data_IF_805423987504
#
_entry.id   IF_805423987504
#
_cell.length_a   1.000
_cell.length_b   1.000
_cell.length_c   1.000
_cell.angle_alpha   90.00
_cell.angle_beta   90.00
_cell.angle_gamma   90.00
#
_symmetry.space_group_name_H-M   'P 1'
#
loop_
_entity.id
_entity.type
_entity.pdbx_description
1 polymer ?
#
# COMPACT_ATOMS: atom_id res chain seq x y z
N UNK A 1 -15.54 16.47 32.59
CA UNK A 1 -16.44 16.90 31.08
C UNK A 1 -15.21 17.33 30.03
N UNK A 2 -15.07 15.95 29.80
CA UNK A 2 -13.93 15.80 28.09
C UNK A 2 -14.29 16.44 27.03
N UNK A 3 -14.49 17.89 26.60
CA UNK A 3 -15.27 18.16 25.71
C UNK A 3 -14.83 17.31 24.54
N UNK A 4 -15.70 16.47 23.71
CA UNK A 4 -15.49 15.73 22.48
C UNK A 4 -15.20 16.51 21.83
N UNK A 5 -14.22 17.18 21.04
CA UNK A 5 -13.88 17.93 20.58
C UNK A 5 -13.79 17.37 18.86
N UNK A 6 -15.15 17.78 18.48
CA UNK A 6 -15.39 17.35 16.74
C UNK A 6 -14.17 17.39 15.75
N UNK A 7 -13.78 16.09 15.34
CA UNK A 7 -12.75 15.70 14.51
C UNK A 7 -12.70 16.88 13.47
N UNK A 8 -11.74 17.08 13.38
CA UNK A 8 -11.42 18.20 12.66
C UNK A 8 -11.58 17.40 11.41
N UNK A 9 -12.18 17.78 10.23
CA UNK A 9 -12.69 17.10 9.10
C UNK A 9 -11.00 17.69 8.25
N UNK A 10 -10.87 16.54 8.04
CA UNK A 10 -9.68 16.34 7.32
C UNK A 10 -9.74 16.47 5.90
N UNK A 11 -9.46 17.57 5.19
CA UNK A 11 -9.30 18.13 3.73
C UNK A 11 -8.98 16.76 3.19
N UNK A 12 -9.62 16.26 2.54
CA UNK A 12 -9.62 14.67 1.77
C UNK A 12 -8.45 15.23 0.38
N UNK A 13 -8.33 16.29 0.06
CA UNK A 13 -7.73 16.65 -0.71
C UNK A 13 -6.05 16.98 -0.83
N UNK A 14 -6.09 16.76 0.64
CA UNK A 14 -4.37 17.13 0.89
C UNK A 14 -4.03 16.26 1.79
N UNK A 15 -4.35 15.37 2.49
CA UNK A 15 -4.07 13.77 2.86
C UNK A 15 -4.79 12.87 2.02
N UNK A 16 -3.93 12.18 2.05
CA UNK A 16 -4.24 10.58 1.20
C UNK A 16 -4.10 9.92 2.03
N UNK A 17 -5.74 9.37 3.22
CA UNK A 17 -5.77 8.27 3.78
C UNK A 17 -6.62 7.24 2.77
N UNK A 18 -5.22 5.90 2.22
CA UNK A 18 -5.59 4.91 2.16
C UNK A 18 -6.23 3.75 2.83
N UNK A 19 -6.71 3.90 4.13
CA UNK A 19 -7.34 3.47 5.01
C UNK A 19 -9.21 3.83 4.85
N UNK A 20 -9.28 4.68 4.83
CA UNK A 20 -10.44 4.96 3.94
C UNK A 20 -11.16 5.06 2.67
N UNK A 21 -10.35 5.19 1.62
CA UNK A 21 -10.81 5.25 0.60
C UNK A 21 -10.72 4.21 -0.21
N UNK A 22 -9.67 2.57 0.76
CA UNK A 22 -9.51 1.87 0.07
C UNK A 22 -10.02 0.28 1.06
N UNK A 23 -10.66 0.82 2.06
CA UNK A 23 -11.31 0.16 3.01
C UNK A 23 -11.91 -1.45 2.70
N UNK A 24 -12.63 -1.37 1.66
CA UNK A 24 -13.19 -3.01 1.45
C UNK A 24 -11.98 -3.87 0.47
N UNK A 25 -11.40 -3.32 0.04
CA UNK A 25 -9.98 -3.89 -0.74
C UNK A 25 -8.80 -4.42 0.61
N UNK A 26 -8.68 -3.23 1.58
CA UNK A 26 -8.05 -3.78 3.05
C UNK A 26 -8.85 -4.67 3.84
N UNK A 27 -9.88 -4.75 3.66
CA UNK A 27 -10.75 -5.94 4.28
C UNK A 27 -10.76 -6.85 3.70
N UNK A 28 -10.51 -6.75 2.62
CA UNK A 28 -10.24 -8.05 1.64
C UNK A 28 -9.32 -8.94 1.49
N UNK A 29 -8.25 -7.94 1.46
CA UNK A 29 -6.63 -8.59 2.17
C UNK A 29 -6.49 -8.62 3.63
N UNK A 30 -6.87 -8.70 4.59
CA UNK A 30 -7.05 -9.08 5.40
C UNK A 30 -5.57 -8.06 6.25
N UNK A 31 -5.63 -6.91 5.86
CA UNK A 31 -4.80 -5.93 6.22
C UNK A 31 -5.99 -4.96 6.85
N UNK A 32 -7.05 -5.26 7.25
CA UNK A 32 -7.55 -4.07 7.63
C UNK A 32 -9.18 -4.84 8.85
N UNK A 33 -9.19 -5.30 9.92
CA UNK A 33 -9.76 -5.69 10.74
C UNK A 33 -10.77 -4.76 10.86
N UNK A 34 -12.12 -4.97 10.92
CA UNK A 34 -12.84 -3.87 11.65
C UNK A 34 -13.02 -4.16 13.04
N UNK A 35 -12.34 -2.68 13.88
CA UNK A 35 -13.15 -2.80 15.36
C UNK A 35 -14.43 -2.19 15.87
N UNK A 36 -15.02 -1.89 14.75
CA UNK A 36 -16.43 -0.82 14.89
C UNK A 36 -17.47 -1.95 15.78
N UNK A 37 -17.67 -3.39 16.07
CA UNK A 37 -18.21 -4.36 17.13
C UNK A 37 -17.40 -5.09 16.84
N UNK A 38 -17.45 -5.56 18.54
CA UNK A 38 -16.83 -7.34 18.73
C UNK A 38 -17.22 -8.48 17.84
N UNK A 39 -18.44 -8.27 17.07
CA UNK A 39 -18.94 -9.40 16.09
C UNK A 39 -17.88 -9.24 15.03
N UNK A 40 -17.68 -8.03 14.43
CA UNK A 40 -17.50 -7.65 12.96
C UNK A 40 -15.47 -7.99 13.18
N UNK A 41 -15.20 -7.85 14.48
CA UNK A 41 -13.60 -8.02 14.76
C UNK A 41 -13.64 -10.02 15.22
N UNK A 42 -14.70 -10.26 15.16
CA UNK A 42 -14.50 -12.00 15.23
C UNK A 42 -14.43 -12.40 14.02
N UNK A 43 -15.50 -12.02 13.54
CA UNK A 43 -15.72 -12.50 12.11
C UNK A 43 -14.53 -11.94 11.22
N UNK A 44 -14.21 -10.94 11.16
CA UNK A 44 -13.23 -10.57 10.48
C UNK A 44 -11.53 -11.36 10.73
N UNK A 45 -10.95 -11.63 11.84
CA UNK A 45 -9.99 -12.58 12.59
C UNK A 45 -10.60 -14.17 11.96
N UNK A 46 -11.82 -14.26 12.43
CA UNK A 46 -11.72 -15.98 11.81
C UNK A 46 -11.58 -16.08 10.13
N UNK A 47 -12.19 -14.91 8.74
CA UNK A 47 -11.75 -14.88 7.91
C UNK A 47 -10.11 -14.87 7.60
N UNK A 48 -9.74 -13.78 8.51
CA UNK A 48 -8.06 -14.01 8.21
C UNK A 48 -7.39 -15.72 8.48
N UNK A 49 -7.81 -16.15 9.59
CA UNK A 49 -7.61 -17.50 9.99
C UNK A 49 -7.88 -18.31 8.55
N UNK A 50 -8.80 -18.62 8.00
CA UNK A 50 -9.60 -19.26 6.77
C UNK A 50 -8.07 -18.69 6.07
N UNK A 51 -8.32 -17.65 5.33
CA UNK A 51 -7.70 -17.20 4.57
C UNK A 51 -5.90 -17.56 5.10
N UNK A 52 -5.71 -17.53 5.59
CA UNK A 52 -4.02 -17.89 6.64
C UNK A 52 -3.88 -19.57 6.09
N UNK A 53 -4.75 -20.37 6.88
CA UNK A 53 -4.96 -21.52 6.38
C UNK A 53 -4.83 -22.15 4.46
N UNK A 54 -5.86 -21.30 4.52
CA UNK A 54 -5.73 -21.33 2.55
C UNK A 54 -4.71 -21.56 2.30
N UNK A 55 -3.87 -20.02 2.23
CA UNK A 55 -2.53 -19.60 1.80
C UNK A 55 -1.23 -21.01 2.06
N UNK A 56 -1.73 -21.52 3.70
CA UNK A 56 -0.45 -22.26 4.11
C UNK A 56 -0.66 -23.53 3.23
N UNK A 57 -2.01 -23.93 3.12
CA UNK A 57 -2.37 -25.19 2.29
C UNK A 57 -1.46 -24.86 0.85
N UNK A 58 -1.98 -24.45 0.03
CA UNK A 58 -1.44 -23.72 -1.21
C UNK A 58 -0.05 -23.84 -1.11
N UNK A 59 0.88 -23.35 0.60
CA UNK A 59 2.13 -23.30 0.07
C UNK A 59 2.94 -24.52 -0.10
N UNK A 60 1.84 -25.73 0.82
CA UNK A 60 2.61 -26.81 0.71
C UNK A 60 1.94 -27.68 -0.50
N UNK A 61 1.18 -27.27 -0.92
CA UNK A 61 0.95 -28.02 -2.35
C UNK A 61 1.26 -27.68 -3.55
N UNK A 62 1.98 -26.23 -3.56
CA UNK A 62 3.18 -26.12 -4.30
C UNK A 62 4.21 -26.09 -4.32
N UNK A 63 4.90 -26.75 -2.90
CA UNK A 63 6.58 -27.24 -2.29
C UNK A 63 6.04 -28.47 -3.00
N UNK A 64 5.25 -29.08 -2.89
CA UNK A 64 4.96 -31.15 -3.30
C UNK A 64 5.03 -31.29 -4.41
N UNK A 65 4.36 -29.94 -5.40
CA UNK A 65 4.03 -30.16 -7.07
C UNK A 65 5.33 -29.73 -7.39
N UNK A 66 6.38 -29.24 -7.00
CA UNK A 66 7.80 -28.83 -7.17
C UNK A 66 8.47 -30.18 -7.24
N UNK A 67 8.23 -31.23 -6.38
CA UNK A 67 9.27 -32.15 -6.34
C UNK A 67 8.42 -33.13 -7.52
N UNK A 68 7.20 -33.33 -7.13
CA UNK A 68 7.19 -34.23 -8.10
C UNK A 68 7.33 -33.56 -9.99
N UNK A 69 7.43 -32.37 -9.97
CA UNK A 69 7.46 -31.47 -11.17
C UNK A 69 9.31 -31.63 -11.18
N UNK A 70 10.07 -31.98 -11.03
CA UNK A 70 11.51 -31.53 -10.90
C UNK A 70 12.29 -31.89 -12.49
N UNK A 71 11.72 -32.72 -13.21
CA UNK A 71 12.07 -32.99 -14.67
C UNK A 71 12.07 -32.17 -15.73
N UNK A 72 10.58 -31.33 -15.87
CA UNK A 72 10.17 -30.78 -16.46
C UNK A 72 10.06 -29.00 -15.69
N UNK A 73 11.50 -29.01 -16.62
CA UNK A 73 12.04 -27.20 -16.34
C UNK A 73 10.88 -26.11 -16.34
N UNK A 74 10.09 -26.21 -17.10
CA UNK A 74 9.22 -25.08 -17.55
C UNK A 74 8.12 -25.09 -16.30
N UNK A 75 7.30 -25.95 -15.75
CA UNK A 75 7.00 -26.60 -15.04
C UNK A 75 7.13 -26.66 -13.54
N UNK A 76 8.48 -26.53 -13.67
CA UNK A 76 9.08 -26.52 -12.06
C UNK A 76 9.55 -25.09 -12.04
N UNK A 77 9.72 -24.04 -13.02
CA UNK A 77 10.02 -22.63 -12.60
C UNK A 77 8.30 -21.91 -12.57
N UNK A 78 7.23 -22.16 -13.23
CA UNK A 78 6.32 -21.58 -13.03
C UNK A 78 5.74 -21.82 -11.51
N UNK A 79 5.66 -22.95 -11.50
CA UNK A 79 5.32 -23.90 -9.92
C UNK A 79 5.99 -22.68 -8.64
N UNK A 80 7.74 -22.97 -8.39
CA UNK A 80 8.46 -22.27 -7.55
C UNK A 80 8.29 -20.85 -7.72
N UNK A 81 7.93 -20.03 -8.76
CA UNK A 81 7.34 -18.51 -9.03
C UNK A 81 6.02 -18.56 -8.35
N UNK A 82 5.41 -19.24 -8.59
CA UNK A 82 3.91 -18.80 -7.90
C UNK A 82 4.01 -19.26 -5.89
N UNK A 83 4.65 -20.42 -6.20
CA UNK A 83 5.10 -20.98 -4.67
C UNK A 83 5.85 -19.66 -3.67
N UNK A 84 6.79 -18.64 -4.54
CA UNK A 84 7.38 -17.58 -3.37
C UNK A 84 6.19 -16.60 -3.35
N UNK A 85 5.58 -16.15 -4.64
CA UNK A 85 4.51 -15.29 -4.59
C UNK A 85 3.25 -15.44 -3.24
N UNK A 86 3.13 -16.87 -3.31
CA UNK A 86 2.22 -17.30 -1.62
C UNK A 86 3.35 -17.67 -0.56
N UNK A 87 4.07 -17.57 -0.40
CA UNK A 87 5.03 -17.16 0.70
C UNK A 87 5.17 -15.84 1.04
N UNK A 88 5.27 -15.20 0.15
CA UNK A 88 5.06 -13.13 -0.32
C UNK A 88 3.27 -12.73 0.77
N UNK A 89 2.59 -13.49 0.05
CA UNK A 89 1.24 -13.54 0.76
C UNK A 89 1.07 -13.66 1.80
N UNK A 90 1.72 -15.21 2.22
CA UNK A 90 1.80 -15.45 3.66
C UNK A 90 2.13 -14.58 4.76
N UNK A 91 4.04 -14.69 4.37
CA UNK A 91 4.57 -13.54 5.38
C UNK A 91 4.12 -12.29 5.52
N UNK A 92 3.40 -11.79 4.01
CA UNK A 92 2.83 -10.24 4.71
C UNK A 92 1.10 -10.29 6.07
N UNK A 93 0.48 -11.25 5.12
CA UNK A 93 -0.26 -11.54 6.82
C UNK A 93 0.11 -11.97 7.57
N UNK A 94 1.36 -12.83 7.67
CA UNK A 94 1.81 -13.13 9.28
C UNK A 94 2.27 -11.66 9.87
N UNK A 95 3.48 -10.68 8.82
CA UNK A 95 3.90 -10.06 9.74
C UNK A 95 2.95 -8.92 10.07
N UNK A 96 1.42 -8.69 9.29
CA UNK A 96 0.29 -8.26 9.72
C UNK A 96 -0.04 -7.84 11.30
N UNK A 97 -0.15 -9.18 11.52
CA UNK A 97 -0.77 -9.81 12.70
C UNK A 97 0.39 -9.66 14.00
N UNK A 98 1.53 -9.43 13.36
CA UNK A 98 2.50 -8.98 14.62
C UNK A 98 3.22 -7.97 14.68
N UNK A 99 2.65 -6.60 13.93
CA UNK A 99 3.13 -5.26 13.27
C UNK A 99 1.96 -4.56 13.64
N UNK A 100 2.51 -2.98 14.91
CA UNK A 100 1.54 -1.90 14.94
C UNK A 100 2.02 -1.19 13.67
N UNK A 101 1.45 -1.28 13.20
CA UNK A 101 0.97 -0.11 11.63
C UNK A 101 0.56 1.11 12.57
N UNK A 102 -0.37 1.15 13.43
CA UNK A 102 -1.47 2.06 13.64
C UNK A 102 -0.84 3.39 14.00
N UNK A 103 0.29 3.39 14.56
CA UNK A 103 1.05 4.39 14.95
C UNK A 103 1.79 5.21 13.59
N UNK A 104 2.10 4.64 12.48
CA UNK A 104 2.62 5.42 11.64
C UNK A 104 1.28 5.50 10.69
N UNK A 105 0.47 5.13 10.98
CA UNK A 105 -0.78 5.81 9.93
C UNK A 105 -1.64 6.67 10.63
N UNK A 106 -1.54 6.81 12.07
CA UNK A 106 -2.07 7.84 13.33
C UNK A 106 -1.28 8.84 12.48
N UNK A 107 0.39 9.30 12.15
CA UNK A 107 1.16 10.25 12.25
C UNK A 107 0.88 10.56 10.48
N UNK A 108 0.76 9.54 10.06
CA UNK A 108 0.02 10.16 8.37
C UNK A 108 -1.28 11.17 8.10
N UNK A 109 -2.09 10.13 9.21
CA UNK A 109 -3.63 10.83 9.15
C UNK A 109 -4.01 12.02 10.11
N UNK A 110 -3.24 12.45 11.36
CA UNK A 110 -2.93 13.38 10.99
C UNK A 110 -2.44 14.94 11.01
N UNK A 111 -1.58 13.93 9.58
CA UNK A 111 -0.47 15.12 9.13
C UNK A 111 0.59 15.27 9.94
N UNK A 112 1.76 15.11 9.17
CA UNK A 112 3.09 15.36 9.50
C UNK A 112 3.36 16.84 10.92
N UNK A 113 3.55 18.00 10.56
CA UNK A 113 3.46 19.13 10.38
C UNK A 113 2.95 20.36 9.79
N UNK A 114 2.45 21.31 10.49
CA UNK A 114 1.33 22.46 10.34
C UNK A 114 2.28 23.70 10.69
N UNK A 115 2.66 24.39 9.37
CA UNK A 115 3.50 25.38 9.80
C UNK A 115 2.22 26.51 10.04
N UNK A 116 2.35 27.72 10.92
CA UNK A 116 1.39 28.52 11.18
C UNK A 116 1.21 29.33 9.97
N UNK A 117 0.13 28.94 9.43
CA UNK A 117 -0.83 30.04 8.52
C UNK A 117 -0.08 30.77 7.36
N UNK A 118 1.10 31.17 6.80
CA UNK A 118 1.81 31.80 6.37
C UNK A 118 2.44 31.26 5.11
N UNK A 119 2.52 29.66 4.83
CA UNK A 119 2.58 28.99 3.79
C UNK A 119 1.50 28.22 3.40
N UNK A 120 0.36 28.84 3.48
CA UNK A 120 -0.18 27.89 3.39
C UNK A 120 -0.83 27.31 2.27
N UNK A 121 -0.84 27.89 0.88
CA UNK A 121 -1.73 27.87 -0.54
C UNK A 121 -0.63 27.44 -0.78
N UNK A 122 0.78 27.33 -0.75
CA UNK A 122 1.93 26.23 -1.89
C UNK A 122 1.83 25.21 -1.09
N UNK A 123 2.04 25.25 -0.16
CA UNK A 123 2.10 23.71 0.66
C UNK A 123 0.68 23.12 0.33
N UNK A 124 -0.56 23.52 0.50
CA UNK A 124 -1.52 23.13 0.14
C UNK A 124 -1.48 22.65 -1.39
N UNK A 125 -1.09 23.05 -2.35
CA UNK A 125 -0.50 23.16 -3.62
C UNK A 125 0.16 21.91 -3.66
N UNK A 126 1.29 21.82 -3.57
CA UNK A 126 2.15 20.44 -3.25
C UNK A 126 1.72 19.12 -3.10
N UNK A 127 0.85 19.29 -1.56
CA UNK A 127 0.11 17.94 -0.68
C UNK A 127 -1.08 18.07 -1.68
N UNK A 128 -2.01 18.67 -2.49
CA UNK A 128 -2.50 18.15 -3.48
C UNK A 128 -2.63 17.72 -4.61
N UNK A 129 -1.20 18.62 -5.42
CA UNK A 129 -0.28 17.68 -6.77
C UNK A 129 0.01 16.15 -5.99
N UNK A 130 0.48 15.82 -4.91
CA UNK A 130 1.22 14.28 -4.48
C UNK A 130 -0.06 13.70 -3.88
N UNK A 131 -1.09 14.44 -3.91
CA UNK A 131 -2.29 13.23 -3.43
C UNK A 131 -3.22 12.89 -4.50
N UNK A 132 -2.99 13.70 -5.44
CA UNK A 132 -3.64 13.40 -7.25
C UNK A 132 -3.23 12.21 -7.57
N UNK A 133 -1.52 12.58 -7.92
CA UNK A 133 -0.34 11.54 -8.25
C UNK A 133 -0.40 10.62 -8.06
N UNK A 134 -0.68 10.32 -6.14
CA UNK A 134 -0.86 8.87 -5.75
C UNK A 134 -1.76 8.15 -6.30
N UNK A 135 -3.20 8.92 -6.18
CA UNK A 135 -4.49 8.52 -6.93
C UNK A 135 -4.47 7.49 -8.07
N UNK A 136 -3.23 8.60 -9.16
CA UNK A 136 -2.98 7.94 -10.06
C UNK A 136 -2.85 6.75 -10.23
N UNK A 137 -1.35 6.49 -10.15
CA UNK A 137 -0.69 5.86 -9.90
C UNK A 137 -0.97 4.49 -9.21
N UNK A 138 -1.72 4.62 -7.93
CA UNK A 138 -2.49 3.56 -7.27
C UNK A 138 -3.69 2.98 -8.37
N UNK A 139 -4.39 3.58 -8.88
CA UNK A 139 -5.55 3.48 -9.98
C UNK A 139 -4.96 3.09 -11.12
N UNK A 140 -3.68 3.26 -11.63
CA UNK A 140 -3.09 2.37 -12.94
C UNK A 140 -2.35 1.18 -12.42
N UNK A 141 -1.55 1.32 -11.12
CA UNK A 141 -1.71 -0.24 -10.47
C UNK A 141 -1.98 -1.07 -10.43
N UNK A 142 -3.34 -1.04 -9.81
CA UNK A 142 -4.10 -1.93 -9.83
C UNK A 142 -4.79 -2.33 -10.87
N UNK A 143 -5.51 -1.40 -12.06
CA UNK A 143 -5.46 -2.14 -13.20
C UNK A 143 -4.58 -3.10 -14.33
N UNK A 144 -3.47 -2.68 -13.72
CA UNK A 144 -2.21 -3.68 -14.30
C UNK A 144 -1.86 -4.80 -13.41
N UNK A 145 -1.98 -4.78 -12.10
CA UNK A 145 -1.69 -5.93 -11.11
C UNK A 145 -3.18 -7.11 -11.88
N UNK A 146 -4.46 -6.03 -11.69
CA UNK A 146 -5.66 -7.54 -11.53
C UNK A 146 -5.82 -8.10 -13.48
N UNK A 147 -5.01 -6.76 -14.71
CA UNK A 147 -4.67 -7.30 -15.75
C UNK A 147 -3.87 -8.35 -16.16
N UNK A 148 -2.97 -7.90 -15.34
CA UNK A 148 -2.22 -9.41 -15.62
C UNK A 148 -2.52 -10.79 -14.98
N UNK A 149 -3.01 -10.28 -14.36
CA UNK A 149 -3.43 -11.55 -13.18
C UNK A 149 -4.57 -12.66 -13.79
N UNK A 150 -5.62 -11.90 -14.45
CA UNK A 150 -6.70 -12.16 -15.49
C UNK A 150 -5.57 -12.76 -16.55
N UNK A 151 -4.98 -12.12 -17.61
CA UNK A 151 -4.24 -12.59 -18.99
C UNK A 151 -3.50 -14.01 -18.14
N UNK A 152 -2.52 -14.07 -17.37
CA UNK A 152 -2.57 -15.48 -16.82
C UNK A 152 -3.07 -16.53 -16.68
N UNK A 153 -4.24 -16.10 -15.93
CA UNK A 153 -5.28 -17.33 -15.85
C UNK A 153 -5.43 -18.01 -17.34
N UNK A 154 -5.86 -16.89 -18.01
CA UNK A 154 -6.78 -17.08 -19.11
C UNK A 154 -5.66 -18.00 -20.36
N UNK A 155 -4.49 -16.96 -20.60
CA UNK A 155 -3.47 -17.31 -21.79
C UNK A 155 -2.78 -18.64 -20.71
N UNK A 156 -2.62 -18.82 -19.54
CA UNK A 156 -1.68 -20.20 -19.28
C UNK A 156 -2.69 -21.41 -19.93
N UNK A 157 -4.00 -21.32 -19.19
CA UNK A 157 -5.40 -22.44 -19.43
C UNK A 157 -5.21 -22.38 -21.26
N UNK A 158 -5.34 -21.58 -21.81
CA UNK A 158 -5.62 -22.06 -23.56
C UNK A 158 -4.30 -22.56 -23.87
N UNK A 159 -2.79 -22.35 -23.50
CA UNK A 159 -2.12 -22.91 -23.95
C UNK A 159 -1.95 -23.92 -23.60
N UNK A 160 -1.96 -24.67 -22.67
CA UNK A 160 -2.11 -25.59 -21.87
C UNK A 160 -3.09 -26.44 -22.55
N UNK A 161 -4.49 -25.63 -22.79
CA UNK A 161 -5.30 -26.94 -23.75
C UNK A 161 -4.82 -26.60 -25.29
N UNK A 162 -4.39 -26.23 -25.87
CA UNK A 162 -3.74 -25.95 -27.29
C UNK A 162 -2.38 -27.25 -26.92
N UNK A 163 -1.74 -27.26 -25.96
CA UNK A 163 -0.22 -28.09 -26.19
C UNK A 163 -1.24 -29.59 -26.31
N UNK A 164 -2.03 -29.82 -25.31
CA UNK A 164 -2.79 -31.12 -25.30
C UNK A 164 -2.88 -31.63 -26.45
N UNK A 165 -3.72 -30.87 -27.52
CA UNK A 165 -4.46 -31.50 -28.67
C UNK A 165 -3.18 -32.08 -29.65
N UNK A 166 -2.13 -31.14 -29.65
CA UNK A 166 -0.46 -31.74 -30.00
C UNK A 166 0.10 -33.18 -29.32
N UNK A 167 0.36 -33.00 -28.19
CA UNK A 167 1.00 -33.94 -26.84
C UNK A 167 -0.37 -34.76 -26.97
N UNK A 168 0.05 -36.55 -27.51
CA UNK A 168 -0.58 -37.60 -27.50
C UNK A 168 -0.21 -38.00 -26.13
N UNK A 169 0.65 -37.81 -25.83
CA UNK A 169 1.53 -38.89 -24.03
C UNK A 169 0.36 -38.48 -23.20
N UNK A 170 -0.13 -38.86 -22.22
CA UNK A 170 -0.56 -38.58 -21.32
C UNK A 170 0.79 -38.64 -20.04
N UNK A 171 1.10 -37.44 -19.57
CA UNK A 171 1.92 -37.32 -18.62
C UNK A 171 1.62 -38.35 -17.29
N UNK A 172 2.70 -38.86 -16.73
CA UNK A 172 2.77 -40.14 -15.42
C UNK A 172 2.61 -38.98 -14.33
N UNK A 173 2.42 -37.89 -14.51
CA UNK A 173 2.72 -36.86 -13.26
C UNK A 173 1.17 -36.75 -12.67
N UNK A 174 0.98 -37.12 -11.44
CA UNK A 174 -0.37 -36.78 -10.61
C UNK A 174 -0.79 -35.69 -10.72
N UNK A 175 -0.42 -34.71 -11.63
CA UNK A 175 -1.34 -33.45 -11.64
C UNK A 175 -1.81 -32.92 -13.12
N UNK A 176 -2.91 -32.36 -12.74
CA UNK A 176 -3.84 -32.09 -13.92
C UNK A 176 -2.82 -31.05 -14.71
N UNK A 177 -2.41 -31.55 -16.28
CA UNK A 177 -1.49 -30.15 -17.06
C UNK A 177 -2.51 -29.04 -17.41
N UNK A 178 -3.86 -29.32 -17.23
CA UNK A 178 -4.77 -28.25 -17.78
C UNK A 178 -5.05 -27.33 -17.02
N UNK A 179 -4.32 -27.20 -15.04
CA UNK A 179 -4.14 -26.14 -14.55
C UNK A 179 -3.70 -24.75 -14.72
N UNK A 180 -4.45 -23.79 -15.04
CA UNK A 180 -3.37 -22.71 -14.89
C UNK A 180 -2.12 -22.37 -13.96
N UNK A 181 -2.15 -23.57 -12.74
CA UNK A 181 -0.91 -23.30 -11.76
C UNK A 181 -0.99 -24.57 -11.53
N UNK A 182 0.27 -25.76 -11.70
CA UNK A 182 -0.02 -26.99 -11.59
C UNK A 182 0.49 -27.35 -10.33
N UNK A 183 -0.07 -26.87 -9.50
CA UNK A 183 -0.44 -27.13 -7.33
C UNK A 183 -1.14 -28.61 -7.73
N UNK A 184 -0.69 -29.77 -7.05
CA UNK A 184 -1.09 -31.13 -6.42
C UNK A 184 -2.04 -30.49 -5.71
N UNK A 185 -3.44 -31.58 -6.10
CA UNK A 185 -4.92 -31.42 -5.80
C UNK A 185 -5.23 -32.62 -5.19
N UNK A 186 -5.77 -33.00 -3.69
CA UNK A 186 -5.59 -34.59 -3.23
C UNK A 186 -7.08 -35.05 -3.42
N UNK A 187 -7.75 -34.84 -4.75
CA UNK A 187 -8.89 -35.43 -5.40
C UNK A 187 -8.49 -35.51 -6.63
N UNK A 188 -9.41 -36.47 -7.66
CA UNK A 188 -9.26 -36.67 -8.75
C UNK A 188 -10.13 -35.47 -9.90
N UNK A 189 -9.05 -34.95 -10.88
CA UNK A 189 -9.69 -33.87 -11.20
C UNK A 189 -9.82 -34.03 -12.99
N UNK A 190 -10.28 -35.63 -13.11
CA UNK A 190 -10.60 -35.85 -14.56
C UNK A 190 -12.28 -35.78 -14.96
N UNK A 191 -12.89 -35.46 -13.59
CA UNK A 191 -14.42 -34.78 -13.83
C UNK A 191 -14.58 -33.30 -13.80
N UNK A 192 -15.29 -32.54 -14.66
CA UNK A 192 -15.60 -31.56 -14.71
C UNK A 192 -15.83 -30.76 -13.52
N UNK A 193 -16.53 -31.37 -12.85
CA UNK A 193 -16.99 -30.75 -11.31
C UNK A 193 -15.57 -30.48 -10.42
N UNK A 194 -15.08 -31.79 -10.64
CA UNK A 194 -13.54 -31.72 -9.65
C UNK A 194 -12.35 -30.77 -10.31
N UNK A 195 -12.52 -31.05 -11.62
CA UNK A 195 -11.75 -29.72 -12.41
C UNK A 195 -11.88 -28.60 -12.33
N UNK A 196 -13.37 -27.93 -12.34
CA UNK A 196 -13.79 -26.44 -11.99
C UNK A 196 -13.58 -26.36 -10.56
N UNK A 197 -13.50 -26.85 -9.39
CA UNK A 197 -12.97 -26.69 -7.74
C UNK A 197 -11.30 -26.63 -8.01
N UNK A 198 -10.80 -27.32 -8.37
CA UNK A 198 -9.29 -27.00 -8.22
C UNK A 198 -9.59 -25.92 -9.31
N UNK A 199 -9.74 -25.29 -10.55
CA UNK A 199 -10.09 -24.26 -11.19
C UNK A 199 -10.19 -23.09 -10.51
N UNK A 200 -10.92 -23.29 -10.16
CA UNK A 200 -11.96 -22.23 -8.99
C UNK A 200 -10.85 -21.75 -7.76
N UNK A 201 -10.34 -22.60 -6.88
CA UNK A 201 -9.02 -22.58 -6.09
C UNK A 201 -7.38 -21.77 -6.94
N UNK A 202 -7.51 -21.85 -7.83
CA UNK A 202 -6.24 -21.20 -8.49
C UNK A 202 -6.70 -19.94 -8.85
N UNK A 203 -7.84 -19.74 -9.40
CA UNK A 203 -8.47 -18.11 -9.61
C UNK A 203 -8.49 -17.15 -7.75
N UNK A 204 -9.03 -18.04 -6.97
CA UNK A 204 -8.82 -18.09 -5.76
C UNK A 204 -7.85 -17.26 -4.98
N UNK A 205 -6.91 -18.31 -5.68
CA UNK A 205 -5.16 -18.04 -4.62
C UNK A 205 -4.69 -16.74 -5.70
N UNK A 206 -4.86 -17.00 -7.09
CA UNK A 206 -4.42 -15.96 -7.89
C UNK A 206 -4.98 -14.20 -7.29
N UNK A 207 -6.33 -14.63 -7.42
CA UNK A 207 -6.90 -13.27 -7.02
C UNK A 207 -6.41 -12.53 -5.83
N UNK A 208 -6.33 -13.23 -4.89
CA UNK A 208 -5.52 -13.37 -3.36
C UNK A 208 -3.82 -12.63 -3.61
N UNK A 209 -3.59 -13.13 -3.59
CA UNK A 209 -2.03 -12.99 -4.15
C UNK A 209 -2.11 -10.98 -4.87
N UNK A 210 -3.38 -11.30 -6.01
CA UNK A 210 -3.22 -9.93 -6.87
C UNK A 210 -3.63 -8.23 -5.66
N UNK A 211 -4.71 -8.81 -4.54
CA UNK A 211 -5.48 -7.90 -3.73
C UNK A 211 -4.29 -7.40 -2.78
N UNK A 212 -3.34 -8.16 -2.35
CA UNK A 212 -2.56 -8.96 -1.33
C UNK A 212 -1.02 -7.65 -1.53
N UNK A 213 -0.76 -8.01 -2.88
CA UNK A 213 -0.03 -6.76 -3.89
C UNK A 213 0.00 -5.80 -3.92
N UNK A 214 -1.21 -5.11 -4.45
CA UNK A 214 -1.70 -4.17 -4.54
C UNK A 214 -1.86 -3.39 -3.29
N UNK A 215 -2.57 -3.57 -2.40
CA UNK A 215 -2.71 -3.40 -1.02
C UNK A 215 -0.91 -2.99 -0.95
N UNK A 216 -0.09 -3.65 -0.88
CA UNK A 216 1.01 -3.59 -0.29
C UNK A 216 1.81 -2.41 -0.72
N UNK A 217 1.73 -2.21 -2.29
CA UNK A 217 2.53 -1.69 -3.00
C UNK A 217 1.74 -0.12 -3.43
N UNK A 218 0.49 0.28 -2.52
CA UNK A 218 -0.89 0.87 -2.45
C UNK A 218 -0.58 1.94 -0.97
N UNK A 219 0.24 1.10 -0.42
CA UNK A 219 0.13 1.57 1.18
C UNK A 219 1.78 2.24 0.74
N UNK A 220 2.67 1.36 0.34
CA UNK A 220 4.15 1.85 0.14
C UNK A 220 4.15 2.42 -0.76
N UNK A 221 3.68 2.91 -1.85
CA UNK A 221 3.84 4.40 -2.79
C UNK A 221 2.99 5.70 -2.17
N UNK A 222 2.07 5.52 -1.17
CA UNK A 222 1.31 6.72 -0.72
C UNK A 222 2.02 7.19 0.61
N UNK A 223 3.05 5.95 1.23
CA UNK A 223 3.68 6.45 2.94
C UNK A 223 5.21 7.32 1.82
N UNK A 224 6.01 6.58 0.83
CA UNK A 224 7.07 7.41 0.08
C UNK A 224 6.35 8.56 -0.56
N UNK A 225 5.63 8.88 -1.52
CA UNK A 225 5.20 10.12 -1.66
C UNK A 225 4.80 11.05 -0.94
N UNK A 226 3.42 10.95 0.37
CA UNK A 226 3.72 11.61 1.33
C UNK A 226 4.49 12.13 1.89
N UNK A 227 5.62 11.53 2.16
CA UNK A 227 7.27 11.69 2.87
C UNK A 227 7.75 12.80 1.94
N UNK A 228 7.91 12.24 0.43
CA UNK A 228 8.30 12.99 -0.54
C UNK A 228 7.78 14.30 -0.10
N UNK A 229 6.81 14.43 -0.46
CA UNK A 229 6.06 16.48 0.14
C UNK A 229 6.65 16.74 0.95
N UNK A 230 6.43 16.38 2.39
CA UNK A 230 6.65 17.14 3.31
C UNK A 230 8.64 17.25 3.35
N UNK A 231 9.15 16.41 2.63
CA UNK A 231 10.42 16.69 2.69
C UNK A 231 10.76 18.04 1.74
N UNK A 232 9.99 18.26 0.25
CA UNK A 232 9.76 19.26 -0.78
C UNK A 232 8.73 20.37 0.14
N UNK A 233 8.57 20.46 1.24
CA UNK A 233 7.70 21.61 1.97
C UNK A 233 8.50 22.01 2.97
N UNK A 234 9.37 21.12 3.54
CA UNK A 234 10.64 21.35 4.34
C UNK A 234 11.44 22.41 3.17
N UNK A 235 12.09 21.85 2.33
CA UNK A 235 12.54 22.72 2.02
C UNK A 235 12.26 23.97 1.00
N UNK A 236 11.13 24.18 0.82
CA UNK A 236 9.88 25.22 0.34
C UNK A 236 10.26 26.26 1.80
N UNK A 237 10.36 25.54 2.59
CA UNK A 237 10.17 25.93 3.82
C UNK A 237 11.43 27.09 4.85
N UNK A 238 12.95 26.20 4.45
CA UNK A 238 13.92 26.97 4.46
C UNK A 238 14.11 27.43 3.18
N UNK A 239 14.19 27.51 1.90
CA UNK A 239 14.24 28.72 0.99
C UNK A 239 13.60 29.89 1.40
N UNK A 240 12.64 29.93 1.97
CA UNK A 240 11.50 30.59 2.18
C UNK A 240 11.56 31.36 3.18
N UNK A 241 12.76 31.31 4.52
CA UNK A 241 12.77 31.32 5.70
C UNK A 241 12.58 33.01 5.99
N UNK A 242 13.78 34.06 5.18
CA UNK A 242 13.90 35.20 5.26
C UNK A 242 12.15 35.66 5.29
N UNK A 243 11.24 35.51 4.29
CA UNK A 243 10.49 36.05 3.70
C UNK A 243 9.20 35.86 4.92
N UNK A 244 9.40 34.59 5.36
CA UNK A 244 8.61 34.26 6.62
C UNK A 244 8.71 35.15 7.75
N UNK A 245 9.86 34.91 8.01
CA UNK A 245 10.69 35.81 9.13
C UNK A 245 9.90 37.27 9.19
N UNK A 246 10.37 38.24 7.78
CA UNK A 246 9.32 39.32 7.38
C UNK A 246 8.12 39.45 7.68
N UNK A 247 7.31 38.02 7.08
CA UNK A 247 5.95 38.78 7.15
C UNK A 247 5.33 38.49 9.05
N UNK A 248 6.10 37.51 9.33
CA UNK A 248 5.53 37.31 11.36
C UNK A 248 6.17 38.85 12.24
N UNK A 249 7.37 39.25 11.32
CA UNK A 249 7.95 40.76 12.14
C UNK A 249 6.94 42.12 11.32
N UNK A 250 6.49 41.98 11.02
CA UNK A 250 5.85 43.02 9.85
C UNK A 250 4.22 42.65 10.58
N UNK A 251 3.68 41.54 11.26
CA UNK A 251 2.61 41.11 11.63
C UNK A 251 2.52 42.00 13.18
N UNK A 252 1.45 43.56 13.05
CA UNK A 252 1.38 44.11 14.13
C UNK A 252 1.95 45.50 13.79
N UNK A 253 2.77 45.93 12.80
CA UNK A 253 3.62 47.12 12.91
C UNK A 253 3.26 47.58 11.44
N UNK A 254 2.47 48.92 11.88
CA UNK A 254 1.86 49.95 10.73
C UNK A 254 3.23 50.49 10.13
N UNK A 255 3.82 50.46 9.20
CA UNK A 255 5.00 51.25 8.95
C UNK A 255 5.57 50.51 7.48
N UNK A 256 6.21 51.62 6.88
CA UNK A 256 6.81 51.28 5.32
C UNK A 256 7.90 50.83 5.21
N UNK A 257 7.79 49.41 4.65
CA UNK A 257 8.65 48.54 4.09
C UNK A 257 10.01 48.86 4.03
N UNK A 258 10.81 48.86 5.27
CA UNK A 258 12.08 48.83 5.21
C UNK A 258 12.79 47.75 4.88
N UNK A 259 14.18 47.99 3.98
CA UNK A 259 15.24 46.80 3.23
C UNK A 259 15.47 45.60 4.25
N UNK A 260 15.58 44.69 3.21
CA UNK A 260 15.43 43.34 4.73
C UNK A 260 17.05 43.56 5.22
N UNK A 261 18.09 44.06 4.35
CA UNK A 261 18.96 44.19 4.84
C UNK A 261 19.68 44.73 5.82
N UNK A 262 18.60 45.77 6.50
CA UNK A 262 18.63 46.87 7.62
C UNK A 262 18.02 45.93 8.99
N UNK A 263 17.27 45.45 8.16
CA UNK A 263 16.18 44.43 8.98
C UNK A 263 17.13 43.50 10.17
N UNK A 264 18.44 42.98 9.33
CA UNK A 264 19.32 41.98 10.30
C UNK A 264 19.86 42.56 11.24
N UNK A 265 20.14 43.69 11.44
CA UNK A 265 20.47 44.84 12.57
C UNK A 265 19.27 44.72 13.54
N UNK A 266 17.73 44.02 13.62
CA UNK A 266 17.08 44.69 14.70
C UNK A 266 16.84 43.45 15.30
N UNK A 267 17.23 43.11 16.44
CA UNK A 267 16.62 42.06 17.31
C UNK A 267 15.47 41.43 17.22
N UNK A 268 14.17 41.93 17.02
CA UNK A 268 13.14 41.23 17.01
C UNK A 268 12.74 40.66 15.38
N UNK A 269 13.80 40.87 14.50
CA UNK A 269 13.94 40.46 13.29
C UNK A 269 14.18 39.27 13.02
N UNK A 270 15.79 39.37 13.82
CA UNK A 270 16.38 38.11 14.39
C UNK A 270 15.89 37.20 14.73
N UNK A 271 14.91 37.62 16.09
CA UNK A 271 14.28 36.84 17.11
C UNK A 271 12.60 36.03 16.25
N UNK A 272 12.20 36.17 14.87
CA UNK A 272 11.74 36.14 13.67
C UNK A 272 12.02 34.78 13.04
N UNK A 273 13.48 35.53 12.55
CA UNK A 273 13.92 34.48 12.09
C UNK A 273 14.46 33.10 12.92
N UNK A 274 15.02 33.51 14.22
CA UNK A 274 15.32 32.48 14.87
C UNK A 274 13.71 31.56 15.20
N UNK A 275 12.75 31.94 15.30
CA UNK A 275 11.58 31.25 15.51
C UNK A 275 11.14 30.59 14.12
N UNK A 276 11.19 31.17 13.18
CA UNK A 276 11.30 30.37 11.81
C UNK A 276 12.03 29.03 11.50
N UNK A 277 13.55 29.35 11.92
CA UNK A 277 14.23 28.02 11.48
C UNK A 277 13.73 27.04 12.99
N UNK A 278 13.33 27.00 14.25
CA UNK A 278 13.26 26.49 14.93
C UNK A 278 12.12 25.30 14.61
N UNK A 279 11.32 26.27 13.81
CA UNK A 279 10.18 25.45 13.27
C UNK A 279 10.38 24.20 12.17
N UNK A 280 12.03 24.73 11.28
CA UNK A 280 12.23 23.83 10.76
C UNK A 280 12.70 22.55 10.71
N UNK A 281 13.41 23.15 11.79
CA UNK A 281 14.14 21.83 12.63
C UNK A 281 13.24 21.25 13.55
N UNK A 282 11.67 21.14 13.91
CA UNK A 282 10.73 21.09 14.57
C UNK A 282 10.55 20.14 13.54
N UNK A 283 10.01 20.72 12.65
CA UNK A 283 9.36 19.71 11.10
C UNK A 283 10.49 18.91 10.32
N UNK A 284 11.75 18.87 10.70
CA UNK A 284 13.03 18.08 10.29
C UNK A 284 12.79 17.12 11.25
N UNK A 285 12.90 16.70 12.88
CA UNK A 285 12.82 16.09 13.69
C UNK A 285 11.48 15.06 13.70
N UNK A 286 10.42 15.61 13.27
CA UNK A 286 9.23 15.16 13.00
C UNK A 286 9.16 14.04 12.03
N UNK A 287 9.88 14.51 10.96
CA UNK A 287 10.42 13.63 10.04
C UNK A 287 11.31 12.20 10.05
N UNK A 288 12.35 12.41 11.11
CA UNK A 288 13.10 11.36 11.22
C UNK A 288 12.51 10.11 12.24
N UNK A 289 11.70 10.71 13.28
CA UNK A 289 10.83 10.00 13.71
C UNK A 289 10.30 9.07 13.22
#
# INVERSE_FOLDING_TARGET
MEGNAKPQVVDREVIYNFDKERELQMMMSCFKISNSSKLKRYLGLSYALIVWLFLFYEMCAGLYSFVLIIGDKTKMLETLHMAILVFYALSHLTNKLKSDFEPVLEIFNKGFYTYEKDLDERQHEIRRNYVRNIRLVNKWLRRMTVSSGFSFLLFNTAKKYIESLYKKRPSSIPINPYLPIPFYVPFDTSSVLTFTVAYMTNVAIMYWICVVTVCIYEIYISLLKQLKAQFEILNLSISNVVDRALRRYLRGKAGPRQKVEMLYQQKEFQDCLLECLRENVRHHHVLLR
#
